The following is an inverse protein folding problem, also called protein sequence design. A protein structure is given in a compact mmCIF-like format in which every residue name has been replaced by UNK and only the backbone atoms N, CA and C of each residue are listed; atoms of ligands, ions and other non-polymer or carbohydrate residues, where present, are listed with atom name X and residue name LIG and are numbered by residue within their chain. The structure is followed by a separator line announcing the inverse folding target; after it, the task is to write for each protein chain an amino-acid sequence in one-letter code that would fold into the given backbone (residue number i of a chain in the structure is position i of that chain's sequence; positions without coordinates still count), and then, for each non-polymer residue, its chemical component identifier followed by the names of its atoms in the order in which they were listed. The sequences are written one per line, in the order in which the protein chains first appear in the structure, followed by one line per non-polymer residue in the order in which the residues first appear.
data_IF_528828381476
#
_entry.id   IF_528828381476
#
_cell.length_a   1.000
_cell.length_b   1.000
_cell.length_c   1.000
_cell.angle_alpha   90.00
_cell.angle_beta   90.00
_cell.angle_gamma   90.00
#
_symmetry.space_group_name_H-M   'P 1'
#
loop_
_entity.id
_entity.type
_entity.pdbx_description
1 polymer ?
#
# COMPACT_ATOMS: atom_id res chain seq x y z
N UNK A 1 -20.14 8.97 6.24
CA UNK A 1 -19.28 9.65 7.28
C UNK A 1 -18.91 11.04 6.85
N UNK A 2 -18.12 11.42 5.40
CA UNK A 2 -17.29 12.47 5.08
C UNK A 2 -18.13 13.93 4.60
N UNK A 3 -19.55 13.37 4.66
CA UNK A 3 -20.10 14.68 4.70
C UNK A 3 -20.18 15.24 5.62
N UNK A 4 -21.01 14.51 6.75
CA UNK A 4 -20.72 15.02 8.44
C UNK A 4 -19.77 16.13 8.57
N UNK A 5 -18.15 15.53 8.87
CA UNK A 5 -17.52 16.15 8.85
C UNK A 5 -17.30 17.79 8.53
N UNK A 6 -17.35 17.04 6.96
CA UNK A 6 -17.31 18.85 6.13
C UNK A 6 -17.93 19.94 6.42
N UNK A 7 -19.32 19.57 6.07
CA UNK A 7 -20.50 19.90 6.30
C UNK A 7 -21.34 20.92 7.56
N UNK A 8 -20.85 20.00 8.76
CA UNK A 8 -21.31 20.49 10.09
C UNK A 8 -21.07 21.61 10.40
N UNK A 9 -22.08 22.71 10.65
CA UNK A 9 -21.27 24.24 11.20
C UNK A 9 -21.08 24.62 12.79
N UNK A 10 -21.00 23.23 13.51
CA UNK A 10 -21.12 23.17 14.75
C UNK A 10 -19.09 22.93 14.96
N UNK A 11 -19.11 22.04 14.14
CA UNK A 11 -17.33 21.22 14.00
C UNK A 11 -16.79 22.62 13.23
N UNK A 12 -16.91 23.93 12.17
CA UNK A 12 -16.56 24.65 12.03
C UNK A 12 -16.61 25.76 12.88
N UNK A 13 -17.48 25.97 13.88
CA UNK A 13 -17.81 27.15 14.57
C UNK A 13 -16.43 26.59 15.81
N UNK A 14 -16.78 25.53 16.21
CA UNK A 14 -15.56 25.53 17.29
C UNK A 14 -14.06 25.55 16.63
N UNK A 15 -13.78 25.20 15.32
CA UNK A 15 -12.58 25.08 14.85
C UNK A 15 -11.97 26.28 14.54
N UNK A 16 -13.13 27.54 14.40
CA UNK A 16 -12.59 28.88 13.94
C UNK A 16 -12.25 29.84 15.61
N UNK A 17 -13.45 29.72 16.74
CA UNK A 17 -13.06 29.81 18.35
C UNK A 17 -11.61 29.30 19.08
N UNK A 18 -11.25 28.17 18.28
CA UNK A 18 -9.87 27.88 18.59
C UNK A 18 -8.79 27.66 18.26
N UNK A 19 -8.85 28.79 16.31
CA UNK A 19 -7.79 29.23 15.48
C UNK A 19 -7.68 28.05 14.53
N UNK A 20 -8.34 26.68 14.92
CA UNK A 20 -7.94 25.94 13.82
C UNK A 20 -9.09 26.22 12.25
N UNK A 21 -8.04 26.02 11.23
CA UNK A 21 -8.91 26.01 9.99
C UNK A 21 -8.87 25.04 9.71
N UNK A 22 -10.33 24.06 8.77
CA UNK A 22 -10.26 23.72 7.51
C UNK A 22 -10.73 23.62 6.37
N UNK A 23 -9.85 23.02 5.08
CA UNK A 23 -10.31 23.73 3.95
C UNK A 23 -10.47 22.14 3.30
N UNK A 24 -11.57 22.15 2.24
CA UNK A 24 -12.12 21.29 1.42
C UNK A 24 -10.64 20.84 0.69
N UNK A 25 -10.21 19.85 0.10
CA UNK A 25 -9.42 19.47 -1.35
C UNK A 25 -10.89 19.50 -2.39
N UNK A 26 -10.35 20.75 -2.98
CA UNK A 26 -10.65 21.69 -4.41
C UNK A 26 -11.45 22.67 -4.22
N UNK A 27 -11.36 22.98 -2.77
CA UNK A 27 -12.08 24.57 -2.40
C UNK A 27 -10.74 25.43 -2.43
N UNK A 28 -11.33 26.98 -2.49
CA UNK A 28 -10.05 27.85 -2.24
C UNK A 28 -8.87 27.89 -2.99
N UNK A 29 -9.03 27.23 -4.52
CA UNK A 29 -7.45 27.35 -4.95
C UNK A 29 -6.19 26.16 -4.18
N UNK A 30 -6.98 24.97 -3.91
CA UNK A 30 -5.94 24.31 -2.63
C UNK A 30 -5.44 23.25 -3.29
N UNK A 31 -4.36 23.05 -3.76
CA UNK A 31 -3.22 21.81 -3.98
C UNK A 31 -2.38 21.10 -3.20
N UNK A 32 -2.58 19.69 -3.04
CA UNK A 32 -1.82 19.10 -2.56
C UNK A 32 -0.55 19.18 -2.77
N UNK A 33 0.26 19.58 -1.82
CA UNK A 33 1.83 19.33 -1.64
C UNK A 33 2.35 18.21 -2.65
N UNK A 34 3.60 18.48 -3.18
CA UNK A 34 3.80 17.60 -4.24
C UNK A 34 4.30 16.42 -3.54
N UNK A 35 4.92 16.25 -2.26
CA UNK A 35 5.30 15.32 -1.54
C UNK A 35 4.41 14.28 -0.97
N UNK A 36 2.89 14.43 -1.01
CA UNK A 36 2.10 13.68 -0.74
C UNK A 36 1.31 13.30 -2.24
N UNK A 37 1.64 13.49 -3.22
CA UNK A 37 1.50 13.17 -4.08
C UNK A 37 1.40 11.71 -4.68
N UNK A 38 2.38 11.04 -3.96
CA UNK A 38 2.86 9.43 -3.65
C UNK A 38 1.67 8.85 -3.34
N UNK A 39 0.63 9.71 -2.26
CA UNK A 39 -0.39 8.87 -1.15
C UNK A 39 -1.76 8.61 -2.76
N UNK A 40 -1.79 9.61 -2.87
CA UNK A 40 -2.68 9.98 -4.34
C UNK A 40 -2.73 8.96 -5.84
N UNK A 41 -1.82 8.31 -5.72
CA UNK A 41 -0.86 7.45 -6.98
C UNK A 41 -1.42 6.24 -6.40
N UNK A 42 -1.35 6.20 -5.14
CA UNK A 42 -1.20 5.30 -4.39
C UNK A 42 -2.67 4.34 -4.03
N UNK A 43 -3.79 5.11 -4.76
CA UNK A 43 -4.83 5.12 -4.41
C UNK A 43 -5.90 5.79 -3.54
N UNK A 44 -5.04 6.48 -2.61
CA UNK A 44 -5.55 7.71 -1.46
C UNK A 44 -6.37 9.14 -2.14
N UNK A 45 -7.82 9.32 -1.55
CA UNK A 45 -8.28 10.74 -2.19
C UNK A 45 -8.04 11.28 -1.28
N UNK A 46 -7.99 12.58 -1.48
CA UNK A 46 -7.48 14.03 -1.23
C UNK A 46 -8.93 14.19 -0.69
N UNK A 47 -9.27 14.29 0.61
CA UNK A 47 -10.37 15.28 1.10
C UNK A 47 -10.50 16.78 1.94
N UNK A 48 -9.32 16.72 2.67
CA UNK A 48 -8.90 18.12 3.24
C UNK A 48 -7.84 17.95 3.83
N UNK A 49 -7.51 19.59 4.78
CA UNK A 49 -6.38 19.63 5.42
C UNK A 49 -6.98 20.87 6.65
N UNK A 50 -6.03 20.82 7.59
CA UNK A 50 -6.08 21.43 8.61
C UNK A 50 -5.21 21.61 9.32
N UNK A 51 -5.59 23.06 9.77
CA UNK A 51 -4.24 24.11 10.35
C UNK A 51 -4.38 23.87 11.58
N UNK A 52 -3.46 23.48 13.00
CA UNK A 52 -3.85 24.18 14.55
C UNK A 52 -3.30 25.51 14.36
N UNK A 53 -3.49 25.94 15.51
CA UNK A 53 -3.18 27.79 15.58
C UNK A 53 -1.73 27.64 15.87
N UNK A 54 -0.89 26.41 16.26
CA UNK A 54 0.32 26.71 16.47
C UNK A 54 1.27 26.52 14.60
N UNK A 55 0.60 26.44 14.09
CA UNK A 55 0.59 26.72 12.25
C UNK A 55 1.29 24.66 11.88
N UNK A 56 0.47 23.82 12.86
CA UNK A 56 0.64 22.61 12.32
C UNK A 56 -0.30 22.05 11.36
N UNK A 57 -0.13 21.62 10.02
CA UNK A 57 -0.66 21.27 8.97
C UNK A 57 -0.75 19.59 8.74
N UNK A 58 -1.94 19.44 8.70
CA UNK A 58 -1.79 17.72 8.81
C UNK A 58 -3.34 17.69 7.38
N UNK A 59 -3.20 16.56 7.08
CA UNK A 59 -3.94 16.64 5.62
C UNK A 59 -4.15 15.34 5.67
N UNK A 60 -6.02 15.23 5.31
CA UNK A 60 -6.98 14.12 5.36
C UNK A 60 -6.93 13.57 4.17
N UNK A 61 -7.11 12.07 3.96
CA UNK A 61 -7.42 11.34 3.14
C UNK A 61 -8.20 10.05 3.49
N UNK A 62 -9.02 9.92 2.08
CA UNK A 62 -9.81 8.76 2.32
C UNK A 62 -8.87 7.50 1.53
N UNK A 63 -9.46 6.32 2.13
CA UNK A 63 -8.90 5.01 1.50
C UNK A 63 -10.22 3.78 1.42
N UNK A 64 -10.17 3.47 0.26
CA UNK A 64 -11.53 2.62 0.20
C UNK A 64 -11.13 1.26 -0.65
N UNK A 65 -9.64 0.71 -0.16
CA UNK A 65 -9.29 0.10 -0.72
C UNK A 65 -10.32 -1.21 0.29
N UNK A 66 -10.33 -2.61 -0.92
CA UNK A 66 -10.69 -3.79 -0.50
C UNK A 66 -9.82 -4.64 -0.84
N UNK A 67 -10.05 -6.18 -0.27
CA UNK A 67 -9.28 -7.44 -0.07
C UNK A 67 -10.29 -8.73 -0.15
N UNK A 68 -10.13 -9.15 -0.82
CA UNK A 68 -10.43 -10.53 -0.79
C UNK A 68 -10.06 -12.23 0.15
N UNK A 69 -10.56 -12.05 1.10
CA UNK A 69 -9.37 -12.93 2.03
C UNK A 69 -9.81 -14.75 1.85
N UNK A 70 -8.94 -15.41 2.36
CA UNK A 70 -8.92 -16.72 1.75
C UNK A 70 -9.92 -18.02 2.08
N UNK A 71 -10.98 -17.26 2.78
CA UNK A 71 -12.49 -17.67 2.42
C UNK A 71 -13.47 -16.86 1.93
N UNK A 72 -13.33 -16.19 0.57
CA UNK A 72 -13.73 -15.11 -0.19
C UNK A 72 -14.91 -14.29 0.05
N UNK A 73 -14.50 -13.84 1.29
CA UNK A 73 -15.09 -12.62 2.06
C UNK A 73 -14.66 -11.48 1.39
N UNK A 74 -15.22 -10.24 0.97
CA UNK A 74 -14.88 -9.20 0.60
C UNK A 74 -14.28 -7.88 2.70
N UNK A 75 -13.42 -7.37 2.67
CA UNK A 75 -12.90 -7.09 3.82
C UNK A 75 -12.42 -5.55 3.21
N UNK A 76 -12.57 -4.91 4.26
CA UNK A 76 -12.01 -2.93 3.97
C UNK A 76 -10.69 -3.34 4.45
N UNK A 77 -9.50 -2.73 3.47
CA UNK A 77 -8.05 -2.96 3.83
C UNK A 77 -7.71 -1.35 5.54
N UNK A 78 -8.98 -0.58 5.02
CA UNK A 78 -8.61 0.09 6.47
C UNK A 78 -10.09 -0.13 7.23
N UNK A 79 -10.24 -0.11 8.37
CA UNK A 79 -11.51 -0.23 9.02
C UNK A 79 -12.55 0.86 9.14
N UNK A 80 -13.40 0.76 8.43
CA UNK A 80 -14.60 1.44 8.51
C UNK A 80 -14.76 2.65 9.71
N UNK A 81 -14.88 1.77 10.78
CA UNK A 81 -14.64 2.99 11.95
C UNK A 81 -13.50 3.40 12.60
N UNK A 82 -12.16 3.81 11.72
CA UNK A 82 -11.12 3.58 12.28
C UNK A 82 -10.62 4.46 11.56
N UNK A 83 -9.86 5.71 12.27
CA UNK A 83 -8.66 6.28 11.84
C UNK A 83 -7.36 6.18 12.04
N UNK A 84 -6.66 6.77 10.83
CA UNK A 84 -4.92 6.32 11.07
C UNK A 84 -4.49 7.34 11.20
N UNK A 85 -3.56 7.52 11.83
CA UNK A 85 -2.59 8.62 11.91
C UNK A 85 -1.08 8.45 11.53
N UNK A 86 -0.61 9.13 11.10
CA UNK A 86 0.68 8.68 10.23
C UNK A 86 1.67 10.17 10.25
N UNK A 87 2.59 10.03 10.42
CA UNK A 87 3.72 11.00 9.91
C UNK A 87 4.52 10.57 8.42
N UNK A 88 4.38 11.16 7.76
CA UNK A 88 4.60 10.98 6.41
C UNK A 88 5.89 11.06 6.18
N UNK A 89 6.67 11.24 6.76
CA UNK A 89 8.27 11.35 7.16
C UNK A 89 8.82 10.26 7.70
N UNK A 90 7.94 9.19 8.63
CA UNK A 90 8.35 8.16 8.91
C UNK A 90 8.71 6.65 8.07
N UNK A 91 10.12 6.75 8.58
CA UNK A 91 10.69 5.22 7.49
C UNK A 91 9.97 4.09 8.03
N UNK A 92 9.32 3.76 6.82
CA UNK A 92 8.67 2.30 6.44
C UNK A 92 9.77 1.54 5.79
N UNK A 93 10.00 0.69 6.31
CA UNK A 93 11.29 -0.19 5.47
C UNK A 93 9.99 -1.70 4.93
N UNK A 94 10.83 -2.15 3.30
CA UNK A 94 10.58 -3.39 3.25
C UNK A 94 11.43 -4.49 2.92
N UNK A 95 11.58 -5.27 3.62
CA UNK A 95 12.59 -6.57 3.62
C UNK A 95 12.33 -7.50 3.19
N UNK A 96 12.96 -8.15 1.81
CA UNK A 96 12.24 -9.67 1.37
C UNK A 96 13.11 -10.73 1.95
N UNK A 97 12.83 -11.56 2.26
CA UNK A 97 13.88 -13.05 2.46
C UNK A 97 14.12 -13.74 1.59
N UNK A 98 14.89 -14.55 1.92
CA UNK A 98 15.81 -15.37 0.85
C UNK A 98 14.51 -15.83 0.22
N UNK A 99 15.11 -16.41 -0.92
CA UNK A 99 14.27 -16.83 -1.82
C UNK A 99 14.46 -18.64 -1.89
N UNK A 100 13.94 -19.56 -2.05
CA UNK A 100 13.70 -21.03 -1.53
C UNK A 100 13.57 -21.68 -2.44
N UNK A 101 14.40 -21.35 -3.79
CA UNK A 101 14.13 -22.00 -4.85
C UNK A 101 15.00 -23.65 -5.06
N UNK A 102 13.92 -24.29 -5.71
CA UNK A 102 14.87 -26.05 -5.65
C UNK A 102 15.73 -25.86 -6.15
N UNK A 103 16.94 -26.55 -6.06
CA UNK A 103 18.32 -26.68 -6.60
C UNK A 103 18.01 -27.16 -8.14
N UNK A 104 18.04 -26.27 -8.91
CA UNK A 104 17.84 -26.22 -10.44
C UNK A 104 18.73 -27.59 -10.87
N UNK A 105 18.60 -28.20 -11.47
CA UNK A 105 19.24 -29.68 -11.62
C UNK A 105 19.44 -28.76 -13.56
N UNK A 106 21.03 -29.05 -13.89
CA UNK A 106 21.02 -28.65 -15.14
C UNK A 106 19.97 -29.18 -16.39
N UNK A 107 19.84 -30.48 -16.10
CA UNK A 107 19.43 -31.07 -17.45
C UNK A 107 17.88 -30.46 -17.68
N UNK A 108 17.09 -30.23 -16.32
CA UNK A 108 16.25 -29.52 -16.14
C UNK A 108 15.70 -28.19 -16.64
N UNK A 109 17.22 -27.78 -16.46
CA UNK A 109 17.15 -25.70 -16.89
C UNK A 109 16.95 -25.88 -18.13
N UNK A 110 18.19 -26.70 -19.10
CA UNK A 110 18.20 -27.19 -20.49
C UNK A 110 16.88 -27.27 -21.20
N UNK A 111 15.78 -28.23 -20.28
CA UNK A 111 14.90 -28.99 -20.96
C UNK A 111 13.65 -26.99 -20.63
N UNK A 112 13.59 -26.39 -19.91
CA UNK A 112 12.75 -25.08 -19.22
C UNK A 112 13.26 -24.25 -20.58
N UNK A 113 14.77 -23.69 -20.83
CA UNK A 113 14.97 -23.04 -21.84
C UNK A 113 14.70 -23.34 -22.95
N UNK A 114 14.76 -24.95 -23.49
CA UNK A 114 14.09 -25.58 -24.77
C UNK A 114 12.44 -25.19 -24.91
N UNK A 115 11.96 -25.47 -23.75
CA UNK A 115 10.08 -25.32 -23.61
C UNK A 115 9.49 -23.91 -23.70
N UNK A 116 10.10 -23.10 -23.26
CA UNK A 116 9.36 -22.22 -22.40
C UNK A 116 10.40 -20.46 -22.99
N UNK A 117 11.88 -21.00 -23.37
CA UNK A 117 12.84 -19.85 -23.86
C UNK A 117 13.44 -19.07 -22.66
N UNK A 118 13.07 -19.44 -21.50
CA UNK A 118 13.08 -19.05 -20.10
C UNK A 118 14.64 -19.15 -19.56
N UNK A 119 15.50 -18.04 -19.50
CA UNK A 119 16.76 -18.47 -18.75
C UNK A 119 16.42 -18.76 -16.82
N UNK A 120 16.64 -19.94 -16.43
CA UNK A 120 16.28 -20.01 -15.30
C UNK A 120 17.48 -19.28 -14.25
N UNK A 121 18.69 -18.91 -15.20
CA UNK A 121 20.23 -18.44 -14.53
C UNK A 121 20.11 -17.11 -14.53
N UNK A 122 18.85 -16.21 -15.00
CA UNK A 122 18.64 -14.89 -14.85
C UNK A 122 17.18 -14.49 -13.94
N UNK A 123 17.24 -13.69 -12.87
CA UNK A 123 16.16 -13.10 -12.20
C UNK A 123 14.98 -12.70 -13.22
N UNK A 124 14.29 -13.50 -13.75
CA UNK A 124 13.45 -13.45 -14.25
C UNK A 124 12.43 -11.35 -14.06
N UNK A 125 12.34 -10.24 -14.43
CA UNK A 125 11.81 -9.52 -14.07
C UNK A 125 10.42 -9.38 -15.00
N UNK A 126 9.11 -9.45 -14.03
CA UNK A 126 7.88 -9.20 -14.84
C UNK A 126 7.68 -7.82 -15.99
N UNK A 127 7.43 -8.21 -17.25
CA UNK A 127 7.84 -7.26 -18.00
C UNK A 127 6.97 -6.00 -17.74
N UNK A 128 6.13 -5.51 -16.97
CA UNK A 128 5.77 -4.38 -16.40
C UNK A 128 7.15 -3.55 -15.44
N UNK A 129 8.03 -4.27 -15.00
CA UNK A 129 8.66 -3.47 -13.80
C UNK A 129 10.17 -3.25 -14.63
N UNK A 130 9.92 -1.94 -15.44
CA UNK A 130 11.36 -2.21 -16.53
C UNK A 130 11.94 -1.18 -16.48
N UNK A 131 12.08 -0.36 -14.87
CA UNK A 131 12.65 0.74 -14.71
C UNK A 131 13.90 -0.10 -14.04
N UNK A 132 15.41 -0.01 -14.51
CA UNK A 132 16.18 -0.14 -13.59
C UNK A 132 16.60 0.91 -12.39
N UNK A 133 16.25 0.67 -11.35
CA UNK A 133 16.59 1.34 -9.94
C UNK A 133 15.26 1.41 -9.75
N UNK A 134 14.38 1.08 -9.72
CA UNK A 134 13.06 0.83 -9.44
C UNK A 134 12.86 0.65 -7.88
N UNK A 135 11.46 0.56 -7.54
CA UNK A 135 11.50 0.26 -6.26
C UNK A 135 11.23 -0.85 -6.15
N UNK A 136 11.19 -1.96 -7.39
CA UNK A 136 11.27 -3.59 -7.05
C UNK A 136 12.18 -3.72 -8.19
N UNK A 137 13.10 -5.01 -7.34
CA UNK A 137 13.97 -5.95 -7.49
C UNK A 137 13.56 -7.23 -7.77
N UNK A 138 13.91 -7.77 -8.87
CA UNK A 138 13.60 -8.90 -9.17
C UNK A 138 13.91 -10.18 -8.30
N UNK A 139 15.08 -9.38 -7.36
CA UNK A 139 15.17 -10.68 -6.05
C UNK A 139 14.14 -10.72 -5.01
N UNK A 140 13.07 -9.73 -5.34
CA UNK A 140 11.79 -9.50 -4.47
C UNK A 140 10.48 -10.59 -5.07
N UNK A 141 10.89 -11.13 -5.81
CA UNK A 141 10.25 -12.37 -6.33
C UNK A 141 11.15 -13.47 -7.24
N UNK A 142 10.80 -14.37 -6.30
CA UNK A 142 11.33 -16.02 -7.13
C UNK A 142 10.54 -16.57 -7.53
N UNK A 143 11.13 -17.03 -9.01
CA UNK A 143 10.12 -17.30 -9.84
C UNK A 143 10.30 -19.41 -10.40
N UNK A 144 9.95 -20.61 -10.04
CA UNK A 144 10.89 -21.78 -10.46
C UNK A 144 9.40 -22.30 -11.01
N UNK A 145 9.53 -23.41 -12.16
CA UNK A 145 8.80 -24.32 -12.60
C UNK A 145 9.52 -25.53 -12.83
N UNK A 146 8.39 -26.32 -12.53
CA UNK A 146 9.01 -27.84 -12.65
C UNK A 146 7.97 -28.80 -12.89
N UNK A 147 8.21 -29.59 -13.99
CA UNK A 147 7.51 -30.92 -14.62
C UNK A 147 6.81 -31.88 -13.68
N UNK A 148 5.32 -31.81 -13.85
CA UNK A 148 4.70 -32.82 -13.41
C UNK A 148 5.70 -34.51 -13.46
N UNK A 149 5.74 -35.33 -12.10
CA UNK A 149 6.38 -36.39 -12.83
C UNK A 149 6.26 -37.40 -14.09
N UNK A 150 4.97 -37.06 -14.60
CA UNK A 150 4.27 -37.62 -15.63
C UNK A 150 4.49 -36.84 -17.22
N UNK A 151 5.42 -35.52 -16.84
CA UNK A 151 5.79 -34.44 -18.27
C UNK A 151 4.56 -34.08 -18.80
N UNK A 152 3.12 -34.01 -18.39
CA UNK A 152 2.08 -33.88 -18.72
C UNK A 152 1.78 -32.33 -18.30
N UNK A 153 2.08 -32.16 -17.52
CA UNK A 153 1.86 -30.56 -16.96
C UNK A 153 3.10 -30.00 -15.92
N UNK A 154 3.36 -28.53 -16.45
CA UNK A 154 4.46 -28.19 -15.20
C UNK A 154 3.73 -26.82 -14.60
N UNK A 155 4.60 -27.00 -13.17
CA UNK A 155 3.77 -26.24 -11.75
C UNK A 155 4.82 -24.89 -12.37
N UNK A 156 3.97 -23.58 -12.29
CA UNK A 156 4.82 -22.62 -11.96
C UNK A 156 4.32 -22.00 -11.04
N UNK A 157 5.86 -21.76 -10.55
CA UNK A 157 6.00 -21.18 -8.72
C UNK A 157 5.95 -19.45 -8.81
N UNK A 158 5.80 -18.91 -8.30
CA UNK A 158 6.17 -17.27 -7.78
C UNK A 158 6.33 -17.38 -6.04
N UNK A 159 7.35 -17.29 -5.58
CA UNK A 159 7.55 -16.58 -4.18
C UNK A 159 7.69 -15.31 -3.86
N UNK A 160 7.41 -15.03 -3.28
CA UNK A 160 7.86 -13.84 -2.58
C UNK A 160 7.85 -14.07 -0.72
N UNK A 161 8.73 -12.98 0.00
CA UNK A 161 9.18 -12.96 1.59
C UNK A 161 8.78 -12.05 2.09
N UNK A 162 7.69 -11.40 1.76
CA UNK A 162 7.87 -9.94 2.24
C UNK A 162 7.77 -9.55 3.60
N UNK A 163 8.19 -8.51 3.99
CA UNK A 163 8.26 -7.87 5.22
C UNK A 163 7.78 -6.47 5.37
N UNK A 164 7.37 -5.93 5.84
CA UNK A 164 6.88 -4.60 5.40
C UNK A 164 6.99 -4.13 7.16
N UNK A 165 8.26 -3.07 7.69
CA UNK A 165 8.68 -3.21 9.19
C UNK A 165 8.44 -1.62 9.48
N UNK A 166 8.19 -0.97 10.14
CA UNK A 166 7.87 0.29 10.91
C UNK A 166 9.22 0.55 12.01
N UNK A 167 10.15 1.46 11.15
CA UNK A 167 11.25 1.90 11.41
C UNK A 167 10.92 3.04 12.94
N UNK A 168 9.92 3.20 12.53
CA UNK A 168 9.61 4.51 13.96
C UNK A 168 7.86 4.47 13.94
N UNK A 169 7.68 3.00 15.02
CA UNK A 169 6.61 2.89 15.35
C UNK A 169 5.17 3.55 15.95
N UNK A 170 6.43 4.59 16.81
CA UNK A 170 5.46 5.75 17.49
C UNK A 170 4.70 6.69 16.27
N UNK A 171 5.22 7.01 15.66
CA UNK A 171 4.93 8.04 14.13
C UNK A 171 3.61 7.24 13.76
N UNK A 172 2.70 6.48 14.30
CA UNK A 172 1.47 5.87 13.94
C UNK A 172 1.15 5.64 15.03
N UNK A 173 -0.26 6.52 15.04
CA UNK A 173 -1.41 5.82 15.67
C UNK A 173 -2.80 5.85 15.12
N UNK A 174 -3.43 4.69 15.95
CA UNK A 174 -4.50 3.86 14.77
C UNK A 174 -5.96 4.47 16.09
N UNK A 175 -6.94 5.38 15.94
CA UNK A 175 -7.87 5.63 16.52
C UNK A 175 -9.04 4.45 15.81
N UNK A 176 -10.22 3.62 17.26
CA UNK A 176 -10.88 2.70 16.67
C UNK A 176 -12.31 3.16 17.38
N UNK A 177 -13.52 2.76 16.21
CA UNK A 177 -14.85 2.64 17.03
C UNK A 177 -15.02 4.44 17.17
N UNK A 178 -14.62 4.93 16.38
CA UNK A 178 -14.73 6.55 16.24
C UNK A 178 -16.35 7.09 15.68
N UNK A 179 -17.15 6.28 15.27
CA UNK A 179 -18.73 6.23 15.35
C UNK A 179 -19.57 5.38 16.18
N UNK A 180 -19.67 6.14 17.43
CA UNK A 180 -20.56 5.57 18.22
C UNK A 180 -21.56 7.10 18.19
N UNK A 181 -22.04 7.08 16.94
CA UNK A 181 -23.14 7.89 17.30
C UNK A 181 -24.33 7.50 18.35
N UNK A 182 -24.69 7.46 18.97
CA UNK A 182 -26.08 6.93 19.73
C UNK A 182 -27.17 8.08 19.31
N UNK A 183 -27.93 7.11 18.72
CA UNK A 183 -29.01 8.19 17.74
C UNK A 183 -29.69 8.10 19.43
#
# INVERSE_FOLDING_TARGET
VLPVILNDTTIQQFADNRGFQMIRAGENNWSLPARYQKFVDAGLTPIAWFMTPRGRTFYLFGYDGIVTDDAGDVQYLMPQNGFFFAYSGARCDRYFGPGEVLPADPITQQLYSYWFGMDMSVPMIPAKIKNPGGIVTPQMFSCDAYPAGDNKKVTIRTQSAPIFATTQTDAFFTFYSCLTVSS
#
